data_IF_989064786425
#
_entry.id   IF_989064786425
#
_cell.length_a   1.000
_cell.length_b   1.000
_cell.length_c   1.000
_cell.angle_alpha   90.00
_cell.angle_beta   90.00
_cell.angle_gamma   90.00
#
_symmetry.space_group_name_H-M   'P 1'
#
loop_
_entity.id
_entity.type
_entity.pdbx_description
1 polymer ?
#
# COMPACT_ATOMS: atom_id res chain seq x y z
N UNK A 1 -29.89 -16.90 -4.59
CA UNK A 1 -29.04 -18.12 -5.42
C UNK A 1 -28.26 -18.65 -4.37
N UNK A 2 -28.48 -19.87 -4.15
CA UNK A 2 -27.53 -20.70 -3.47
C UNK A 2 -26.37 -21.41 -3.98
N UNK A 3 -25.32 -20.10 -3.59
CA UNK A 3 -24.02 -20.98 -4.51
C UNK A 3 -23.26 -21.33 -3.36
N UNK A 4 -22.54 -22.38 -3.87
CA UNK A 4 -21.61 -23.01 -2.89
C UNK A 4 -20.36 -22.47 -2.75
N UNK A 5 -19.85 -22.74 -1.45
CA UNK A 5 -18.41 -21.97 -1.14
C UNK A 5 -17.08 -22.00 -2.37
N UNK A 6 -17.44 -23.41 -3.00
CA UNK A 6 -16.00 -23.49 -4.02
C UNK A 6 -17.08 -22.64 -4.90
N UNK A 7 -17.98 -23.01 -5.70
CA UNK A 7 -18.22 -22.05 -6.54
C UNK A 7 -18.22 -20.41 -6.78
N UNK A 8 -18.41 -20.31 -5.42
CA UNK A 8 -18.07 -18.81 -5.18
C UNK A 8 -16.89 -18.33 -5.80
N UNK A 9 -16.01 -19.30 -4.89
CA UNK A 9 -14.52 -18.99 -4.99
C UNK A 9 -14.41 -19.13 -6.10
N UNK A 10 -14.41 -19.79 -7.27
CA UNK A 10 -14.12 -20.14 -8.45
C UNK A 10 -14.42 -18.76 -9.36
N UNK A 11 -16.16 -18.15 -9.14
CA UNK A 11 -16.45 -17.26 -9.89
C UNK A 11 -15.35 -15.76 -8.97
N UNK A 12 -15.08 -15.78 -8.08
CA UNK A 12 -14.21 -14.82 -7.30
C UNK A 12 -13.06 -14.69 -8.65
N UNK A 13 -11.88 -16.43 -8.60
CA UNK A 13 -10.91 -16.07 -9.04
C UNK A 13 -10.91 -15.60 -10.78
N UNK A 14 -12.15 -16.61 -11.16
CA UNK A 14 -12.36 -15.89 -12.43
C UNK A 14 -12.31 -14.67 -13.08
N UNK A 15 -13.22 -13.92 -11.98
CA UNK A 15 -13.34 -12.10 -12.26
C UNK A 15 -11.87 -11.45 -11.62
N UNK A 16 -10.73 -12.12 -10.61
CA UNK A 16 -10.09 -11.58 -10.36
C UNK A 16 -8.96 -12.97 -10.28
N UNK A 17 -8.08 -12.87 -11.93
CA UNK A 17 -7.31 -13.73 -12.18
C UNK A 17 -6.12 -13.55 -11.36
N UNK A 18 -5.42 -12.77 -11.30
CA UNK A 18 -4.52 -12.65 -10.42
C UNK A 18 -4.19 -13.12 -9.08
N UNK A 19 -5.34 -13.43 -8.53
CA UNK A 19 -5.56 -13.65 -7.28
C UNK A 19 -5.15 -14.87 -7.28
N UNK A 20 -5.12 -15.71 -7.81
CA UNK A 20 -4.80 -17.40 -8.27
C UNK A 20 -3.30 -17.56 -8.01
N UNK A 21 -2.61 -16.41 -8.60
CA UNK A 21 -0.89 -17.38 -7.95
C UNK A 21 -0.52 -16.09 -7.00
N UNK A 22 -0.96 -15.02 -6.93
CA UNK A 22 -0.67 -14.51 -5.21
C UNK A 22 -0.54 -15.17 -4.19
N UNK A 23 -0.76 -15.91 -3.62
CA UNK A 23 -0.63 -16.47 -1.94
C UNK A 23 -2.55 -16.79 -2.09
N UNK A 24 -3.04 -16.45 -2.06
CA UNK A 24 -4.99 -16.39 -1.60
C UNK A 24 -5.13 -15.04 -1.58
N UNK A 25 -6.05 -14.60 -0.80
CA UNK A 25 -6.62 -13.30 -1.10
C UNK A 25 -7.37 -13.01 0.10
N UNK A 26 -7.55 -11.90 0.90
CA UNK A 26 -8.49 -11.67 2.35
C UNK A 26 -9.22 -10.43 1.79
N UNK A 27 -10.87 -10.55 2.70
CA UNK A 27 -11.94 -9.57 2.23
C UNK A 27 -11.87 -8.76 3.70
N UNK A 28 -11.99 -7.40 3.00
CA UNK A 28 -11.91 -6.19 3.75
C UNK A 28 -13.55 -5.33 3.54
N UNK A 29 -13.65 -4.98 4.64
CA UNK A 29 -14.88 -3.63 4.75
C UNK A 29 -14.41 -2.56 5.24
N UNK A 30 -14.91 -1.10 4.76
CA UNK A 30 -14.73 -0.16 6.01
C UNK A 30 -15.54 -0.01 7.00
N UNK A 31 -14.92 0.22 8.09
CA UNK A 31 -15.86 0.95 9.18
C UNK A 31 -16.66 1.83 8.68
N UNK A 32 -17.92 1.99 9.88
CA UNK A 32 -18.74 3.08 9.46
C UNK A 32 -18.30 4.39 10.06
N UNK A 33 -18.45 5.62 8.85
CA UNK A 33 -17.68 6.91 8.87
C UNK A 33 -16.25 6.79 9.20
N UNK A 34 -15.50 5.79 8.43
CA UNK A 34 -13.86 5.74 7.99
C UNK A 34 -13.76 5.59 7.23
N UNK A 35 -12.31 5.91 6.86
CA UNK A 35 -11.02 4.88 6.12
C UNK A 35 -10.69 3.58 6.67
N UNK A 36 -10.89 3.36 7.76
CA UNK A 36 -10.02 2.18 8.26
C UNK A 36 -10.26 0.89 7.50
N UNK A 37 -9.67 -0.06 7.48
CA UNK A 37 -10.51 -1.60 6.59
C UNK A 37 -10.89 -2.45 7.63
N UNK A 38 -11.27 -3.20 7.88
CA UNK A 38 -11.68 -4.41 8.96
C UNK A 38 -11.37 -5.50 7.94
N UNK A 39 -11.02 -6.02 8.73
CA UNK A 39 -10.64 -7.53 7.64
C UNK A 39 -12.15 -8.62 8.29
N UNK A 40 -12.70 -9.16 6.83
CA UNK A 40 -13.60 -10.09 7.39
C UNK A 40 -13.06 -11.49 7.73
N UNK A 41 -13.51 -11.92 8.35
CA UNK A 41 -13.21 -13.46 8.91
C UNK A 41 -13.28 -14.57 7.92
N UNK A 42 -12.50 -15.90 7.83
CA UNK A 42 -13.12 -16.72 7.06
C UNK A 42 -14.63 -17.14 6.60
N UNK A 43 -15.27 -17.32 7.70
CA UNK A 43 -17.02 -18.03 7.89
C UNK A 43 -17.74 -16.75 7.08
N UNK A 44 -17.39 -15.52 7.05
CA UNK A 44 -18.31 -14.65 6.67
C UNK A 44 -18.55 -14.73 5.14
N UNK A 45 -16.54 -15.29 4.25
CA UNK A 45 -16.41 -15.50 2.95
C UNK A 45 -17.11 -16.52 2.27
N UNK A 46 -17.65 -17.74 3.11
CA UNK A 46 -18.44 -18.95 2.85
C UNK A 46 -19.18 -19.13 1.64
N UNK A 47 -20.07 -17.99 1.84
CA UNK A 47 -21.19 -17.85 0.70
C UNK A 47 -21.83 -16.60 0.42
N UNK A 48 -22.44 -16.12 -0.56
CA UNK A 48 -22.58 -14.70 -1.23
C UNK A 48 -23.31 -13.77 -0.14
N UNK A 49 -24.48 -14.63 0.40
CA UNK A 49 -25.44 -14.97 0.95
C UNK A 49 -25.20 -14.13 2.51
N UNK A 50 -23.97 -14.74 2.73
CA UNK A 50 -23.26 -15.07 4.03
C UNK A 50 -22.35 -13.27 4.40
N UNK A 51 -22.02 -13.17 2.86
CA UNK A 51 -21.17 -12.06 2.59
C UNK A 51 -21.90 -11.08 3.01
N UNK A 52 -22.90 -11.03 2.07
CA UNK A 52 -24.11 -9.73 2.09
C UNK A 52 -24.63 -9.70 3.21
N UNK A 53 -24.94 -10.28 4.37
CA UNK A 53 -25.56 -10.30 5.51
C UNK A 53 -24.79 -9.55 6.70
N UNK A 54 -23.62 -10.01 6.29
CA UNK A 54 -22.65 -9.38 7.45
C UNK A 54 -21.79 -7.93 6.88
N UNK A 55 -21.65 -8.04 5.57
CA UNK A 55 -21.66 -6.29 4.82
C UNK A 55 -22.34 -5.31 4.94
N UNK A 56 -23.81 -5.98 4.56
CA UNK A 56 -24.64 -5.38 3.82
C UNK A 56 -24.76 -4.96 2.63
N UNK A 57 -25.10 -3.90 1.82
CA UNK A 57 -24.86 -2.80 0.81
C UNK A 57 -24.13 -2.33 0.76
N UNK A 58 -22.47 -2.15 2.19
CA UNK A 58 -20.98 -1.47 2.06
C UNK A 58 -20.38 -1.65 0.89
N UNK A 59 -19.07 -1.52 0.14
CA UNK A 59 -18.15 -1.78 -0.88
C UNK A 59 -17.41 -2.69 0.23
N UNK A 60 -17.11 -3.75 -0.66
CA UNK A 60 -15.83 -5.11 -0.02
C UNK A 60 -14.95 -4.97 -1.08
N UNK A 61 -13.76 -5.23 -0.26
CA UNK A 61 -12.40 -4.93 -0.98
C UNK A 61 -11.97 -6.17 -0.52
N UNK A 62 -10.90 -6.83 -2.09
CA UNK A 62 -10.29 -8.05 -1.74
C UNK A 62 -8.68 -7.32 -1.89
N UNK A 63 -8.30 -7.75 -1.00
CA UNK A 63 -6.22 -7.38 -1.03
C UNK A 63 -5.47 -8.90 -1.24
N UNK A 64 -4.60 -8.97 -2.32
CA UNK A 64 -3.93 -10.45 -2.68
C UNK A 64 -3.27 -10.66 -1.33
N UNK A 65 -2.73 -11.59 -1.19
CA UNK A 65 -1.56 -11.69 0.25
C UNK A 65 -0.25 -12.03 -0.81
N UNK A 66 0.92 -11.94 -0.20
CA UNK A 66 1.53 -11.72 -1.28
C UNK A 66 2.62 -12.99 -0.78
N UNK A 67 2.78 -14.41 -1.82
CA UNK A 67 3.32 -15.21 -1.54
C UNK A 67 4.84 -15.52 -1.89
N UNK A 68 5.58 -14.52 -2.92
CA UNK A 68 7.03 -14.47 -2.97
C UNK A 68 7.39 -13.18 -2.89
N UNK A 69 7.48 -12.80 -1.87
CA UNK A 69 8.22 -11.48 -1.56
C UNK A 69 9.56 -11.43 -1.15
N UNK A 70 10.32 -11.59 -2.89
CA UNK A 70 12.05 -11.41 -2.52
C UNK A 70 12.01 -11.13 -1.25
N UNK A 71 12.40 -11.33 -0.38
CA UNK A 71 12.98 -10.63 0.97
C UNK A 71 14.58 -10.84 0.94
N UNK A 72 14.91 -11.25 -0.27
CA UNK A 72 16.37 -10.85 -0.62
C UNK A 72 17.02 -9.79 0.08
N UNK A 73 18.34 -9.56 1.26
CA UNK A 73 18.65 -8.29 1.07
C UNK A 73 19.37 -7.94 -0.43
N UNK A 74 18.17 -7.02 -0.95
CA UNK A 74 19.36 -5.92 -2.38
C UNK A 74 20.83 -5.47 -1.74
N UNK A 75 22.02 -5.99 -2.16
CA UNK A 75 22.77 -4.98 -2.44
C UNK A 75 22.91 -3.84 -1.86
N UNK A 76 23.61 -3.71 -0.10
CA UNK A 76 23.52 -2.37 0.35
C UNK A 76 23.67 -0.86 -0.83
N UNK A 77 22.64 -0.88 -1.69
CA UNK A 77 22.67 0.38 -2.57
C UNK A 77 22.54 2.31 -2.04
N UNK A 78 22.95 1.80 -0.73
CA UNK A 78 22.90 2.95 0.59
C UNK A 78 24.23 3.69 0.23
N UNK A 79 25.46 2.79 -0.02
CA UNK A 79 26.59 3.56 -0.06
C UNK A 79 26.77 4.61 -1.34
N UNK A 80 25.88 4.29 -2.40
CA UNK A 80 25.96 5.08 -3.40
C UNK A 80 24.66 6.17 -3.60
N UNK A 81 24.05 6.59 -3.03
CA UNK A 81 22.74 7.04 -2.53
C UNK A 81 23.42 8.13 -1.86
N UNK A 82 23.54 9.74 -2.60
CA UNK A 82 23.80 10.72 -1.99
C UNK A 82 22.69 11.85 -2.22
N UNK A 83 22.97 12.16 -1.23
CA UNK A 83 21.32 13.18 -1.12
C UNK A 83 22.13 15.17 -0.48
N UNK A 84 21.04 15.57 -1.48
CA UNK A 84 21.49 17.60 -1.23
C UNK A 84 20.96 17.78 0.57
N UNK A 85 21.80 18.51 1.02
CA UNK A 85 21.27 18.87 2.13
C UNK A 85 20.43 20.22 1.99
N UNK A 86 19.25 20.36 2.39
CA UNK A 86 18.37 21.72 2.19
C UNK A 86 18.93 23.18 2.93
N UNK A 87 19.31 22.46 3.90
CA UNK A 87 20.09 23.86 4.48
C UNK A 87 21.28 24.28 4.29
N UNK A 88 21.92 23.91 3.75
CA UNK A 88 23.90 24.33 3.45
C UNK A 88 23.99 23.48 1.59
N UNK A 89 23.19 22.92 1.26
CA UNK A 89 23.13 22.77 -0.30
C UNK A 89 24.28 21.57 -0.67
N UNK A 90 24.58 21.13 0.41
CA UNK A 90 25.87 20.11 0.25
C UNK A 90 25.67 18.60 0.17
N UNK A 91 26.14 18.25 -0.58
CA UNK A 91 25.87 16.45 -0.78
C UNK A 91 26.48 15.97 0.31
N UNK A 92 26.05 14.80 0.57
CA UNK A 92 26.96 13.55 1.91
C UNK A 92 25.87 12.29 1.28
N UNK A 93 26.73 11.43 1.66
CA UNK A 93 25.87 9.78 1.73
C UNK A 93 24.94 9.94 2.54
N UNK A 94 23.83 9.20 2.48
CA UNK A 94 22.62 8.72 3.43
C UNK A 94 22.72 8.89 5.04
N UNK A 95 23.64 8.35 5.62
CA UNK A 95 23.90 7.94 6.93
C UNK A 95 24.44 9.53 7.25
N UNK A 96 25.69 9.90 6.30
CA UNK A 96 26.50 11.02 6.95
C UNK A 96 25.45 12.73 7.08
N UNK A 97 24.16 12.38 6.08
CA UNK A 97 23.48 13.24 6.05
C UNK A 97 22.52 13.76 7.26
N UNK A 98 22.29 12.52 7.90
CA UNK A 98 21.04 12.31 9.07
C UNK A 98 22.00 12.84 10.07
N UNK A 99 23.47 12.33 10.53
CA UNK A 99 24.38 13.53 11.40
C UNK A 99 24.22 14.84 11.39
N UNK A 100 24.55 15.36 9.66
CA UNK A 100 24.71 16.58 9.49
C UNK A 100 23.51 17.49 9.51
N UNK A 101 22.33 17.07 8.95
CA UNK A 101 20.95 17.69 9.45
C UNK A 101 20.69 18.18 11.02
N UNK A 102 20.88 17.40 11.65
CA UNK A 102 21.09 17.42 13.04
C UNK A 102 21.98 19.12 13.86
N UNK A 103 23.50 19.16 12.85
CA UNK A 103 24.20 20.07 13.43
C UNK A 103 24.33 21.14 12.12
N UNK A 104 23.85 21.10 11.41
CA UNK A 104 23.66 21.92 10.32
C UNK A 104 23.39 23.89 10.81
N UNK A 105 24.25 24.82 10.43
CA UNK A 105 24.45 25.67 10.50
C UNK A 105 23.71 26.36 9.58
N UNK A 106 23.41 25.90 8.20
CA UNK A 106 22.74 26.39 7.33
C UNK A 106 21.70 27.13 7.27
N UNK A 107 21.38 28.18 6.44
CA UNK A 107 20.10 28.94 6.06
C UNK A 107 19.37 28.24 5.46
N UNK A 108 18.29 27.74 5.67
CA UNK A 108 17.46 26.96 4.38
C UNK A 108 16.94 28.24 3.50
N UNK A 109 17.76 27.89 2.34
CA UNK A 109 17.33 28.47 0.94
C UNK A 109 16.09 28.25 0.57
N UNK A 110 15.11 28.83 0.59
CA UNK A 110 13.52 28.22 0.42
C UNK A 110 13.41 28.71 -1.75
N UNK A 111 13.79 27.82 -2.27
CA UNK A 111 13.72 28.23 -3.65
C UNK A 111 12.03 28.11 -3.96
N UNK A 112 11.43 29.33 -4.06
CA UNK A 112 10.16 29.12 -4.36
C UNK A 112 10.13 28.45 -5.40
N UNK A 113 9.24 27.44 -5.35
CA UNK A 113 9.04 26.50 -7.03
C UNK A 113 7.75 27.42 -7.61
N UNK A 114 8.42 27.54 -8.74
CA UNK A 114 7.63 28.59 -9.66
C UNK A 114 6.96 27.43 -10.19
N UNK A 115 5.72 27.28 -9.91
CA UNK A 115 4.49 26.21 -10.12
C UNK A 115 4.05 26.67 -11.52
N UNK A 116 3.73 26.21 -12.66
CA UNK A 116 3.92 26.54 -14.02
C UNK A 116 2.72 26.99 -13.98
N UNK A 117 2.12 28.29 -13.87
CA UNK A 117 0.73 28.61 -14.52
C UNK A 117 0.10 28.09 -15.58
N UNK A 118 -0.83 27.02 -15.29
CA UNK A 118 -1.37 26.11 -16.78
C UNK A 118 -2.57 26.78 -16.81
N UNK A 119 -2.87 27.67 -17.61
CA UNK A 119 -4.05 28.86 -18.16
C UNK A 119 -4.37 27.23 -18.50
N UNK A 120 -6.09 27.39 -18.44
CA UNK A 120 -6.97 26.94 -18.90
C UNK A 120 -7.93 27.58 -20.06
#
# INVERSE_FOLDING_TARGET
MNMDSSEFREAILNSYPRLRDGGGYRFFKCLPNSRVLDALSVSTISSPAILRERVGNAKTYILPLQINLDTTPTRDVAAELKETCVKCNREFGYEELLIHIENCAGKPEFVEDASPSVSL
#
